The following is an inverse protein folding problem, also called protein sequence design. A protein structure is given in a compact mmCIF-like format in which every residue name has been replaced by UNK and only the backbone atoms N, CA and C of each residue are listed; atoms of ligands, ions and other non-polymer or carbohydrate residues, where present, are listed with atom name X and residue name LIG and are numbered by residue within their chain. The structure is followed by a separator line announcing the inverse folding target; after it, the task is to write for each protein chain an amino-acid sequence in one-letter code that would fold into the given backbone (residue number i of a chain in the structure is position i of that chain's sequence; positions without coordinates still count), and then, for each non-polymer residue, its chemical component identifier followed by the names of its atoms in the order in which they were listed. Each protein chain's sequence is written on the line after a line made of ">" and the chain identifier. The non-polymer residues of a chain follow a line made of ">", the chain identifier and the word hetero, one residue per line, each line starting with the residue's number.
data_IF_750316024684
#
_entry.id   IF_750316024684
#
_cell.length_a   1.000
_cell.length_b   1.000
_cell.length_c   1.000
_cell.angle_alpha   90.00
_cell.angle_beta   90.00
_cell.angle_gamma   90.00
#
_symmetry.space_group_name_H-M   'P 1'
#
loop_
_entity.id
_entity.type
_entity.pdbx_description
1 polymer ?
#
# COMPACT_ATOMS: atom_id res chain seq x y z
N UNK A 1 -6.15 -3.48 12.21
CA UNK A 1 -5.95 -4.42 11.46
C UNK A 1 -7.52 -5.24 10.98
N UNK A 2 -7.65 -5.04 9.55
CA UNK A 2 -9.01 -5.80 9.34
C UNK A 2 -8.63 -7.08 8.46
N UNK A 3 -9.28 -8.24 9.05
CA UNK A 3 -9.35 -9.63 8.66
C UNK A 3 -9.31 -10.15 7.10
N UNK A 4 -9.25 -10.61 6.55
CA UNK A 4 -9.74 -11.59 5.22
C UNK A 4 -9.54 -12.49 5.17
N UNK A 5 -9.90 -13.40 3.99
CA UNK A 5 -9.32 -14.99 4.13
C UNK A 5 -7.80 -15.22 3.51
N UNK A 6 -7.47 -14.19 2.90
CA UNK A 6 -5.83 -13.60 2.41
C UNK A 6 -5.42 -13.20 3.56
N UNK A 7 -5.07 -13.30 4.43
CA UNK A 7 -4.52 -11.91 5.45
C UNK A 7 -5.09 -11.27 6.35
N UNK A 8 -4.11 -10.38 7.06
CA UNK A 8 -4.41 -9.12 8.19
C UNK A 8 -4.07 -7.59 6.61
N UNK A 9 -5.23 -6.78 6.56
CA UNK A 9 -5.02 -5.77 6.42
C UNK A 9 -4.65 -5.13 7.35
N UNK A 10 -3.42 -4.35 7.49
CA UNK A 10 -2.96 -3.22 8.95
C UNK A 10 -4.24 -2.47 9.48
N UNK A 11 -4.45 -1.23 8.24
CA UNK A 11 -5.35 -0.52 7.97
C UNK A 11 -6.22 -0.82 6.17
N UNK A 12 -7.62 -0.56 6.71
CA UNK A 12 -8.65 -0.73 5.64
C UNK A 12 -9.72 0.87 6.16
N UNK A 13 -8.79 1.67 4.75
CA UNK A 13 -9.60 3.06 5.43
C UNK A 13 -10.21 3.46 4.05
N UNK A 14 -11.22 4.62 4.19
CA UNK A 14 -12.14 5.17 3.12
C UNK A 14 -11.16 6.61 3.51
N UNK A 15 -10.98 7.09 2.19
CA UNK A 15 -10.57 8.81 1.91
C UNK A 15 -11.83 9.41 1.90
N UNK A 16 -11.42 10.90 1.67
CA UNK A 16 -12.63 12.10 2.16
C UNK A 16 -13.69 12.34 0.32
N UNK A 17 -13.13 11.19 -0.18
CA UNK A 17 -13.61 11.75 -1.60
C UNK A 17 -14.66 9.90 -1.74
N UNK A 18 -14.25 8.84 -0.89
CA UNK A 18 -15.05 7.53 -1.12
C UNK A 18 -13.58 6.54 -1.44
N UNK A 19 -12.75 6.88 -1.76
CA UNK A 19 -11.98 5.79 -2.18
C UNK A 19 -11.47 4.78 -1.00
N UNK A 20 -11.18 3.78 -1.33
CA UNK A 20 -10.70 2.79 0.01
C UNK A 20 -9.21 2.72 -0.27
N UNK A 21 -8.43 2.81 1.00
CA UNK A 21 -6.98 2.98 0.81
C UNK A 21 -6.77 1.66 2.36
N UNK A 22 -6.21 0.74 1.34
CA UNK A 22 -5.23 -0.57 1.89
C UNK A 22 -3.75 0.37 2.06
N UNK A 23 -3.53 0.31 3.65
CA UNK A 23 -2.16 0.82 4.34
C UNK A 23 -1.48 -0.79 5.10
N UNK A 24 -0.46 -0.72 4.63
CA UNK A 24 0.27 -1.76 4.66
C UNK A 24 1.41 -1.11 5.61
N UNK A 25 1.75 -1.58 7.46
CA UNK A 25 2.69 -0.67 7.96
C UNK A 25 3.85 -1.42 7.96
N UNK A 26 5.35 -0.91 8.10
CA UNK A 26 6.53 -1.98 8.68
C UNK A 26 7.03 -1.13 9.30
N UNK A 27 7.33 -1.64 10.55
CA UNK A 27 7.89 -0.67 11.82
C UNK A 27 9.50 -0.35 11.20
N UNK A 28 10.54 -1.09 10.50
CA UNK A 28 11.55 -0.94 10.32
C UNK A 28 11.72 -0.89 8.71
N UNK A 29 12.24 -1.93 8.05
CA UNK A 29 12.74 -1.95 6.57
C UNK A 29 11.45 -3.17 5.66
N UNK A 30 11.05 -2.22 4.80
CA UNK A 30 10.16 -2.97 4.25
C UNK A 30 10.79 -3.32 2.77
N UNK A 31 10.98 -4.99 2.97
CA UNK A 31 11.51 -5.80 1.97
C UNK A 31 10.74 -5.79 0.67
N UNK A 32 11.03 -5.98 -0.32
CA UNK A 32 10.24 -5.91 -1.83
C UNK A 32 8.97 -6.93 -1.81
N UNK A 33 9.40 -8.21 -0.60
CA UNK A 33 7.87 -8.75 -0.44
C UNK A 33 6.41 -7.68 0.04
N UNK A 34 6.55 -6.68 0.68
CA UNK A 34 5.44 -5.95 0.96
C UNK A 34 4.93 -5.63 -0.80
N UNK A 35 5.13 -5.42 -1.34
CA UNK A 35 4.87 -5.18 -2.94
C UNK A 35 3.69 -6.19 -3.26
N UNK A 36 3.86 -7.68 -3.19
CA UNK A 36 3.40 -8.79 -3.13
C UNK A 36 2.22 -8.46 -2.09
N UNK A 37 2.35 -8.35 -1.40
CA UNK A 37 1.45 -7.99 0.34
C UNK A 37 0.78 -7.33 -0.28
N UNK A 38 1.10 -5.78 -0.46
CA UNK A 38 -0.03 -4.84 -0.53
C UNK A 38 -1.42 -4.95 -2.09
N UNK A 39 -0.54 -5.51 -2.80
CA UNK A 39 -1.23 -5.57 -4.35
C UNK A 39 -2.41 -6.98 -4.30
N UNK A 40 -1.93 -7.99 -3.46
CA UNK A 40 -2.57 -9.00 -3.10
C UNK A 40 -4.37 -8.33 -2.11
N UNK A 41 -4.21 -7.93 -1.23
CA UNK A 41 -4.85 -7.30 -0.31
C UNK A 41 -5.85 -5.79 -1.17
N UNK A 42 -5.23 -5.34 -2.42
CA UNK A 42 -5.65 -3.95 -2.93
C UNK A 42 -6.81 -5.23 -4.07
N UNK A 43 -6.12 -5.96 -4.57
CA UNK A 43 -6.87 -6.68 -5.33
C UNK A 43 -8.18 -8.19 -4.65
N UNK A 44 -8.30 -7.93 -3.70
CA UNK A 44 -9.36 -8.87 -2.31
C UNK A 44 -10.37 -7.78 -2.13
N UNK A 45 -10.16 -6.20 -1.71
CA UNK A 45 -10.67 -5.42 -1.57
C UNK A 45 -11.47 -4.85 -3.15
N UNK A 46 -10.79 -4.78 -3.73
CA UNK A 46 -11.11 -4.63 -5.09
C UNK A 46 -12.38 -5.53 -5.84
N UNK A 47 -12.39 -6.82 -5.58
CA UNK A 47 -12.96 -8.03 -5.56
C UNK A 47 -14.15 -7.66 -4.90
N UNK A 48 -14.18 -7.94 -3.58
CA UNK A 48 -15.09 -8.02 -2.55
C UNK A 48 -15.41 -7.06 -1.64
N UNK A 49 -15.15 -6.05 -1.62
CA UNK A 49 -15.85 -4.39 -0.69
C UNK A 49 -16.60 -3.94 -1.77
N UNK A 50 -17.97 -3.43 -1.69
CA UNK A 50 -19.19 -2.81 -2.10
C UNK A 50 -18.34 -1.59 -2.38
N UNK A 51 -18.15 -1.32 -3.57
CA UNK A 51 -17.82 -0.08 -3.85
C UNK A 51 -16.53 -0.06 -3.98
N UNK A 52 -16.03 -0.97 -3.94
CA UNK A 52 -14.14 -1.22 -3.60
C UNK A 52 -13.91 -1.76 -5.40
N UNK A 53 -14.37 -1.70 -6.56
CA UNK A 53 -14.04 -2.33 -8.07
C UNK A 53 -13.33 -0.63 -8.35
N UNK A 54 -12.15 -0.82 -8.94
CA UNK A 54 -11.43 0.22 -9.58
C UNK A 54 -11.28 1.55 -8.65
N UNK A 55 -11.63 1.21 -7.20
CA UNK A 55 -11.85 2.23 -6.10
C UNK A 55 -11.04 2.05 -4.96
N UNK A 56 -9.88 1.59 -5.52
CA UNK A 56 -8.84 1.16 -3.91
C UNK A 56 -7.19 1.24 -4.44
N UNK A 57 -6.82 2.03 -3.57
CA UNK A 57 -5.12 2.35 -3.83
C UNK A 57 -4.62 2.08 -2.59
N UNK A 58 -3.32 1.22 -2.41
CA UNK A 58 -2.20 1.00 -1.26
C UNK A 58 -1.05 2.21 -1.13
N UNK A 59 -0.85 1.80 0.32
CA UNK A 59 0.02 2.81 0.67
C UNK A 59 0.99 1.54 1.67
N UNK A 60 1.80 1.83 1.75
CA UNK A 60 3.13 1.23 2.43
C UNK A 60 3.97 2.43 2.95
N UNK A 61 3.68 2.39 4.43
CA UNK A 61 4.30 3.16 5.39
C UNK A 61 5.83 2.34 6.19
N UNK A 62 7.13 2.69 5.93
CA UNK A 62 8.40 1.88 6.72
C UNK A 62 8.80 3.50 6.64
N UNK A 63 10.18 2.50 7.49
CA UNK A 63 11.11 3.92 7.63
C UNK A 63 12.14 3.69 6.27
N UNK A 64 12.53 2.63 6.27
CA UNK A 64 13.54 2.53 4.96
C UNK A 64 12.94 1.42 3.91
N UNK A 65 13.75 1.29 2.85
CA UNK A 65 13.25 0.47 2.02
C UNK A 65 14.73 0.71 1.16
N UNK A 66 14.98 -1.02 1.02
CA UNK A 66 16.39 -1.65 0.70
C UNK A 66 16.28 -1.49 -1.22
N UNK A 67 17.49 -1.97 -1.40
CA UNK A 67 17.84 -1.51 -2.54
C UNK A 67 17.03 -2.20 -3.58
N UNK A 68 16.80 -3.47 -3.30
CA UNK A 68 15.74 -5.26 -3.91
C UNK A 68 14.15 -3.79 -3.71
N UNK A 69 13.68 -3.45 -3.17
CA UNK A 69 12.40 -2.60 -2.55
C UNK A 69 12.16 -1.64 -3.77
N UNK A 70 13.55 -0.62 -3.40
CA UNK A 70 13.94 0.39 -4.68
C UNK A 70 13.43 -0.03 -6.17
N UNK A 71 14.49 -1.24 -6.62
CA UNK A 71 13.85 -1.68 -8.00
C UNK A 71 13.20 -1.87 -8.05
N UNK A 72 12.55 -3.21 -7.51
CA UNK A 72 10.75 -3.26 -7.16
C UNK A 72 10.00 -2.01 -7.96
N UNK A 73 9.85 -1.19 -6.74
CA UNK A 73 9.10 -0.16 -7.29
C UNK A 73 9.39 0.81 -8.39
N UNK A 74 11.00 0.78 -8.89
CA UNK A 74 11.12 1.35 -10.54
C UNK A 74 10.40 0.63 -11.47
N UNK A 75 10.22 -0.56 -11.33
CA UNK A 75 9.44 -1.60 -12.16
C UNK A 75 8.34 -0.94 -12.43
N UNK A 76 7.23 -0.93 -11.15
CA UNK A 76 5.92 -0.15 -11.38
C UNK A 76 5.91 1.03 -11.89
N UNK A 77 7.14 2.03 -12.45
CA UNK A 77 6.96 3.41 -12.33
C UNK A 77 6.62 3.49 -14.07
N UNK A 78 6.31 2.50 -14.89
CA UNK A 78 5.94 2.76 -16.12
C UNK A 78 4.88 3.99 -16.61
N UNK A 79 4.37 4.02 -17.63
CA UNK A 79 3.23 5.72 -17.89
C UNK A 79 1.93 4.97 -16.90
N UNK A 80 1.82 3.70 -17.48
CA UNK A 80 0.24 3.27 -17.81
C UNK A 80 0.09 2.83 -15.85
N UNK A 81 0.99 2.77 -15.09
CA UNK A 81 1.35 2.00 -13.82
C UNK A 81 0.93 3.49 -13.06
N UNK A 82 1.11 4.48 -13.21
CA UNK A 82 1.00 5.51 -12.84
C UNK A 82 -0.06 5.82 -11.97
N UNK A 83 -1.44 5.14 -12.70
CA UNK A 83 -2.99 5.03 -11.80
C UNK A 83 -3.13 4.10 -10.57
N UNK A 84 -2.21 2.93 -10.63
CA UNK A 84 -1.92 1.93 -9.86
C UNK A 84 -1.33 1.92 -8.35
N UNK A 85 -0.11 2.45 -8.74
CA UNK A 85 0.71 2.66 -7.54
C UNK A 85 1.27 4.37 -7.82
N UNK A 86 1.10 5.48 -6.38
CA UNK A 86 1.89 6.26 -6.31
C UNK A 86 2.86 6.18 -5.30
N UNK A 87 4.25 6.56 -5.25
CA UNK A 87 4.85 6.59 -4.36
C UNK A 87 5.45 8.10 -3.70
N UNK A 88 5.23 8.30 -2.52
CA UNK A 88 5.17 9.79 -1.79
C UNK A 88 6.07 9.49 -0.92
N UNK A 89 7.48 10.53 -0.57
CA UNK A 89 7.98 10.23 0.15
C UNK A 89 7.56 11.52 1.06
N UNK A 90 6.91 11.19 2.51
CA UNK A 90 6.97 11.98 3.21
C UNK A 90 7.74 12.00 4.75
N UNK A 91 8.33 13.16 5.05
CA UNK A 91 9.38 13.46 5.38
C UNK A 91 8.75 13.61 6.92
N UNK A 92 8.33 12.56 7.51
CA UNK A 92 7.59 12.98 9.21
C UNK A 92 8.86 13.09 9.89
N UNK A 93 8.64 14.27 10.70
CA UNK A 93 9.33 14.52 11.99
C UNK A 93 8.82 13.81 12.80
N UNK A 94 8.82 12.51 13.49
CA UNK A 94 8.68 11.81 14.74
C UNK A 94 9.25 12.65 15.80
N UNK A 95 9.00 13.47 16.28
CA UNK A 95 9.18 14.06 17.90
C UNK A 95 9.50 12.64 18.36
N UNK A 96 10.85 12.59 19.07
CA UNK A 96 10.97 11.52 20.26
C UNK A 96 10.13 11.76 21.20
N UNK A 97 9.74 10.80 21.47
CA UNK A 97 8.58 10.47 22.47
C UNK A 97 9.28 10.23 23.80
#
# INVERSE_FOLDING_TARGET
>A
QFSTPIGRIDLLCIAKKGEYVVVEIKADEAQDSVFGQILRYIGWVHRNVKGGRDNVRGIILASEFPESARYSRIGLMKPNYKEFLQFKKHGLNVQDT
#
